data_IF_469469958233
#
_entry.id   IF_469469958233
#
_cell.length_a   1.000
_cell.length_b   1.000
_cell.length_c   1.000
_cell.angle_alpha   90.00
_cell.angle_beta   90.00
_cell.angle_gamma   90.00
#
_symmetry.space_group_name_H-M   'P 1'
#
loop_
_entity.id
_entity.type
_entity.pdbx_description
1 polymer ?
#
# COMPACT_ATOMS: atom_id res chain seq x y z
N UNK A 1 -6.48 -9.37 -13.89
CA UNK A 1 -4.87 -8.72 -13.48
C UNK A 1 -5.35 -7.71 -12.37
N UNK A 2 -6.63 -6.84 -11.82
CA UNK A 2 -6.70 -6.26 -10.35
C UNK A 2 -6.52 -7.06 -9.64
N UNK A 3 -6.93 -8.48 -9.14
CA UNK A 3 -6.73 -9.38 -7.98
C UNK A 3 -5.83 -9.43 -7.76
N UNK A 4 -4.43 -9.23 -8.64
CA UNK A 4 -3.16 -10.13 -8.92
C UNK A 4 -2.25 -9.14 -8.07
N UNK A 5 -2.80 -7.99 -8.43
CA UNK A 5 -2.03 -6.74 -7.83
C UNK A 5 -2.38 -6.29 -6.19
N UNK A 6 -3.75 -6.36 -6.21
CA UNK A 6 -3.81 -6.36 -4.74
C UNK A 6 -3.53 -7.24 -3.68
N UNK A 7 -3.37 -8.99 -4.39
CA UNK A 7 -2.50 -9.77 -3.51
C UNK A 7 -0.95 -9.34 -3.32
N UNK A 8 -0.42 -9.05 -4.71
CA UNK A 8 0.96 -8.92 -4.86
C UNK A 8 0.67 -7.33 -3.98
N UNK A 9 0.23 -6.61 -3.27
CA UNK A 9 0.18 -5.26 -2.58
C UNK A 9 0.33 -6.25 -1.16
N UNK A 10 -0.49 -7.04 -0.49
CA UNK A 10 -0.86 -7.63 0.64
C UNK A 10 0.31 -8.14 0.77
N UNK A 11 1.22 -9.58 0.08
CA UNK A 11 2.21 -10.48 0.18
C UNK A 11 3.10 -9.54 0.17
N UNK A 12 4.17 -9.11 -0.93
CA UNK A 12 5.06 -7.99 -0.80
C UNK A 12 5.58 -7.44 0.69
N UNK A 13 4.43 -6.92 1.46
CA UNK A 13 5.00 -6.39 2.85
C UNK A 13 5.17 -6.99 3.95
N UNK A 14 4.28 -8.61 3.90
CA UNK A 14 4.17 -9.32 4.82
C UNK A 14 5.77 -10.19 4.95
N UNK A 15 6.14 -10.27 3.45
CA UNK A 15 7.50 -10.71 3.11
C UNK A 15 8.47 -9.83 3.59
N UNK A 16 8.18 -8.31 3.42
CA UNK A 16 9.53 -7.16 3.95
C UNK A 16 9.60 -7.05 5.59
N UNK A 17 7.81 -7.25 5.68
CA UNK A 17 8.36 -7.52 7.29
C UNK A 17 9.27 -8.62 8.16
N UNK A 18 9.39 -9.78 7.08
CA UNK A 18 9.97 -10.78 8.01
C UNK A 18 11.46 -10.66 7.40
N UNK A 19 11.93 -10.10 6.46
CA UNK A 19 13.17 -10.52 6.21
C UNK A 19 13.97 -9.24 7.17
N UNK A 20 12.84 -8.44 7.79
CA UNK A 20 13.85 -7.30 8.64
C UNK A 20 14.53 -7.50 9.87
N UNK A 21 13.39 -8.64 10.46
CA UNK A 21 13.93 -9.28 11.45
C UNK A 21 15.16 -9.66 11.74
N UNK A 22 15.69 -10.38 11.06
CA UNK A 22 17.21 -10.90 11.01
C UNK A 22 18.39 -9.95 10.46
N UNK A 23 17.51 -8.85 10.66
CA UNK A 23 19.07 -7.75 10.36
C UNK A 23 18.93 -6.70 11.71
N UNK A 24 20.00 -6.64 12.20
CA UNK A 24 20.12 -5.34 13.45
C UNK A 24 19.37 -4.53 13.28
N UNK A 25 19.66 -3.45 12.08
CA UNK A 25 19.98 -1.80 12.51
C UNK A 25 19.79 -1.67 10.67
N UNK A 26 18.44 -1.96 9.93
CA UNK A 26 17.91 -1.51 8.76
C UNK A 26 17.45 -0.28 9.03
N UNK A 27 18.31 0.81 8.86
CA UNK A 27 18.39 2.33 8.62
C UNK A 27 18.25 3.24 7.13
N UNK A 28 16.92 3.28 7.00
CA UNK A 28 16.92 3.52 5.52
C UNK A 28 16.62 5.16 6.03
N UNK A 29 17.31 6.20 5.09
CA UNK A 29 17.19 7.96 5.20
C UNK A 29 17.68 8.25 6.65
N UNK A 30 18.41 7.51 7.81
CA UNK A 30 18.34 7.93 8.95
C UNK A 30 17.56 7.27 9.96
N UNK A 31 16.43 6.48 9.74
CA UNK A 31 15.26 6.37 10.19
C UNK A 31 15.27 4.60 10.24
N UNK A 32 14.06 4.35 11.52
CA UNK A 32 14.08 2.71 11.20
C UNK A 32 13.08 2.23 9.95
N UNK A 33 14.16 0.97 9.74
CA UNK A 33 13.36 0.25 8.25
C UNK A 33 11.91 0.44 8.27
N UNK A 34 11.22 -0.29 9.47
CA UNK A 34 9.66 -0.11 9.95
C UNK A 34 8.80 0.52 10.02
N UNK A 35 9.74 1.98 10.22
CA UNK A 35 9.00 3.67 10.54
C UNK A 35 8.59 4.19 8.61
N UNK A 36 9.65 3.97 7.81
CA UNK A 36 9.72 4.16 6.32
C UNK A 36 8.56 3.46 6.02
N UNK A 37 8.90 1.90 6.26
CA UNK A 37 7.94 0.99 5.75
C UNK A 37 6.27 1.34 5.53
N UNK A 38 6.00 1.60 6.84
CA UNK A 38 4.86 1.70 7.33
C UNK A 38 4.22 3.37 6.52
N UNK A 39 5.40 4.41 6.50
CA UNK A 39 5.07 5.68 5.89
C UNK A 39 4.87 5.13 4.56
N UNK A 40 5.67 4.40 3.76
CA UNK A 40 5.24 3.81 2.31
C UNK A 40 3.72 3.28 2.27
N UNK A 41 3.45 2.54 3.16
CA UNK A 41 2.30 1.47 3.30
C UNK A 41 0.76 2.41 3.27
N UNK A 42 1.09 3.96 4.19
CA UNK A 42 0.10 4.82 4.13
C UNK A 42 -0.48 5.40 3.13
N UNK A 43 1.07 6.12 2.60
CA UNK A 43 0.86 6.47 0.84
C UNK A 43 -0.08 5.95 -0.07
N UNK A 44 0.41 4.21 0.09
CA UNK A 44 -0.32 3.21 -0.73
C UNK A 44 -1.84 3.19 -0.58
N UNK A 45 -2.72 3.15 0.68
CA UNK A 45 -3.52 3.09 1.50
C UNK A 45 -4.37 4.51 0.78
N UNK A 46 -3.52 5.51 0.91
CA UNK A 46 -4.44 7.00 0.69
C UNK A 46 -4.21 6.85 -0.75
N UNK A 47 -3.52 6.00 -1.67
CA UNK A 47 -3.78 6.44 -3.23
C UNK A 47 -4.70 5.42 -2.93
N UNK A 48 -4.71 4.20 -2.58
CA UNK A 48 -5.88 3.09 -2.94
C UNK A 48 -7.57 3.66 -2.69
N UNK A 49 -7.53 4.58 -1.59
CA UNK A 49 -8.75 5.54 -0.91
C UNK A 49 -9.22 6.36 -2.35
N UNK A 50 -8.03 6.86 -2.78
CA UNK A 50 -8.36 8.01 -4.13
C UNK A 50 -8.58 7.78 -5.30
N UNK A 51 -8.23 6.47 -5.24
CA UNK A 51 -8.89 5.79 -6.47
C UNK A 51 -9.96 4.70 -6.69
N UNK A 52 -10.51 4.47 -5.42
CA UNK A 52 -11.88 4.19 -4.67
C UNK A 52 -12.81 5.01 -4.97
N UNK A 53 -12.32 6.45 -4.72
CA UNK A 53 -13.49 7.37 -4.55
C UNK A 53 -13.72 7.74 -6.07
N UNK A 54 -13.03 8.02 -7.21
CA UNK A 54 -12.66 8.29 -8.32
C UNK A 54 -13.64 6.91 -8.80
N UNK A 55 -13.67 5.79 -8.74
CA UNK A 55 -14.60 5.04 -9.50
C UNK A 55 -15.78 5.04 -8.80
N UNK A 56 -16.03 5.38 -7.75
CA UNK A 56 -17.57 5.35 -6.79
C UNK A 56 -18.10 6.29 -7.79
N UNK A 57 -17.45 7.72 -7.77
CA UNK A 57 -17.80 9.34 -8.33
C UNK A 57 -18.29 8.65 -10.12
N UNK A 58 -17.90 7.87 -10.54
CA UNK A 58 -17.86 7.44 -11.79
C UNK A 58 -19.12 6.46 -12.14
N UNK A 59 -18.95 5.78 -10.55
CA UNK A 59 -20.74 4.97 -10.80
C UNK A 59 -21.91 5.66 -10.55
N UNK A 60 -22.11 6.37 -10.08
CA UNK A 60 -22.78 7.60 -9.74
C UNK A 60 -23.70 8.08 -10.69
N UNK A 61 -22.47 8.77 -11.71
CA UNK A 61 -22.86 9.51 -13.19
C UNK A 61 -23.50 8.40 -13.95
N UNK A 62 -22.96 6.90 -14.28
CA UNK A 62 -23.80 5.99 -15.16
C UNK A 62 -25.18 5.92 -14.64
N UNK A 63 -25.57 5.54 -13.01
CA UNK A 63 -26.63 5.56 -12.56
C UNK A 63 -27.85 6.13 -12.41
N UNK A 64 -27.45 7.63 -12.77
CA UNK A 64 -28.13 8.61 -13.29
C UNK A 64 -28.67 9.05 -14.09
N UNK A 65 -28.10 8.44 -15.71
CA UNK A 65 -28.40 8.31 -16.64
C UNK A 65 -29.18 7.08 -17.58
#
# INVERSE_FOLDING_TARGET
>A
MKKLLLVLLSVIPAIGSLTVMNRVEPYILGMPLVVFWSAIWLVITSVCLYISCIICEKQEEEESR
#
